data_IF_655197365615
#
_entry.id   IF_655197365615
#
_cell.length_a   1.000
_cell.length_b   1.000
_cell.length_c   1.000
_cell.angle_alpha   90.00
_cell.angle_beta   90.00
_cell.angle_gamma   90.00
#
_symmetry.space_group_name_H-M   'P 1'
#
loop_
_entity.id
_entity.type
_entity.pdbx_description
1 polymer ?
#
# COMPACT_ATOMS: atom_id res chain seq x y z
N UNK A 1 12.43 -7.83 -21.92
CA UNK A 1 10.82 -7.69 -21.87
C UNK A 1 10.29 -7.59 -20.74
N UNK A 2 10.70 -9.00 -19.71
CA UNK A 2 10.83 -9.10 -18.89
C UNK A 2 10.98 -8.73 -17.30
N UNK A 3 12.46 -8.70 -17.40
CA UNK A 3 13.30 -7.27 -16.85
C UNK A 3 12.48 -5.79 -15.90
N UNK A 4 12.27 -5.15 -17.41
CA UNK A 4 11.71 -3.65 -16.81
C UNK A 4 10.66 -3.97 -16.42
N UNK A 5 9.52 -4.89 -16.95
CA UNK A 5 8.03 -5.33 -16.40
C UNK A 5 8.57 -5.48 -14.66
N UNK A 6 9.53 -6.05 -14.24
CA UNK A 6 9.95 -6.75 -12.93
C UNK A 6 10.06 -5.19 -12.43
N UNK A 7 11.35 -4.67 -12.73
CA UNK A 7 11.71 -3.37 -12.23
C UNK A 7 10.29 -1.88 -12.26
N UNK A 8 9.66 -2.41 -13.24
CA UNK A 8 8.46 -1.44 -12.88
C UNK A 8 7.74 -1.52 -11.99
N UNK A 9 7.53 -2.95 -11.52
CA UNK A 9 6.46 -3.61 -10.71
C UNK A 9 7.53 -3.01 -9.27
N UNK A 10 8.46 -3.27 -9.12
CA UNK A 10 9.53 -2.85 -7.86
C UNK A 10 8.89 -1.02 -7.86
N UNK A 11 9.53 -0.36 -8.31
CA UNK A 11 9.76 0.70 -7.86
C UNK A 11 8.35 1.71 -8.00
N UNK A 12 7.22 1.06 -8.64
CA UNK A 12 5.77 1.48 -8.56
C UNK A 12 5.40 1.15 -7.53
N UNK A 13 5.14 -0.40 -6.96
CA UNK A 13 4.63 -0.62 -5.74
C UNK A 13 5.27 -0.13 -4.79
N UNK A 14 6.83 0.08 -4.42
CA UNK A 14 7.43 1.15 -3.49
C UNK A 14 6.84 2.63 -3.56
N UNK A 15 6.38 3.08 -3.95
CA UNK A 15 6.26 4.75 -4.52
C UNK A 15 4.59 4.52 -4.24
N UNK A 16 3.82 3.51 -4.61
CA UNK A 16 2.41 3.40 -3.93
C UNK A 16 2.31 3.18 -2.15
N UNK A 17 3.91 1.76 -1.51
CA UNK A 17 3.17 1.97 -0.50
C UNK A 17 4.12 3.32 0.46
N UNK A 18 4.96 4.05 0.02
CA UNK A 18 5.28 5.24 0.54
C UNK A 18 4.35 6.30 0.14
N UNK A 19 3.08 6.31 -0.55
CA UNK A 19 1.86 7.40 -0.64
C UNK A 19 1.19 6.76 0.28
N UNK A 20 1.29 5.32 0.73
CA UNK A 20 0.08 5.15 1.76
C UNK A 20 0.65 5.64 3.49
N UNK A 21 1.69 5.09 3.39
CA UNK A 21 2.50 5.81 4.81
C UNK A 21 2.85 7.26 5.24
N UNK A 22 2.84 8.08 3.80
CA UNK A 22 2.67 9.42 4.27
C UNK A 22 1.05 9.82 4.74
N UNK A 23 0.48 9.10 4.08
CA UNK A 23 -1.04 9.64 4.17
C UNK A 23 -1.14 9.13 5.87
N UNK A 24 -0.79 7.79 6.03
CA UNK A 24 -1.04 7.12 7.66
C UNK A 24 -0.44 8.54 8.36
N UNK A 25 1.13 8.82 8.03
CA UNK A 25 1.60 9.91 8.98
C UNK A 25 0.87 11.23 9.51
N UNK A 26 0.25 11.84 8.23
CA UNK A 26 -0.72 12.78 8.19
C UNK A 26 -1.74 12.88 8.93
N UNK A 27 -2.42 11.78 9.11
CA UNK A 27 -3.43 10.86 9.62
C UNK A 27 -3.41 10.91 10.83
N UNK A 28 -2.10 10.81 11.32
CA UNK A 28 -2.22 10.49 12.88
C UNK A 28 -1.76 11.59 13.05
N UNK A 29 -0.96 12.88 12.57
CA UNK A 29 -0.49 14.10 12.57
C UNK A 29 -1.37 15.46 12.84
N UNK A 30 -2.67 14.53 12.11
CA UNK A 30 -4.19 15.82 12.53
C UNK A 30 -4.73 15.16 13.91
N UNK A 31 -4.47 14.16 14.48
CA UNK A 31 -5.20 13.84 15.65
C UNK A 31 -4.67 14.65 16.82
N UNK A 32 -2.91 15.48 16.69
CA UNK A 32 -2.74 15.90 17.79
C UNK A 32 -2.87 16.81 18.77
N UNK A 33 -4.23 17.24 18.60
CA UNK A 33 -5.21 17.57 19.67
C UNK A 33 -5.81 16.79 20.32
N UNK A 34 -6.23 15.57 20.10
CA UNK A 34 -6.61 14.43 20.59
C UNK A 34 -6.09 13.46 21.40
N UNK A 35 -4.82 13.33 21.20
CA UNK A 35 -3.92 12.54 21.53
C UNK A 35 -2.93 13.14 22.29
N UNK A 36 -2.35 12.69 23.99
CA UNK A 36 -0.76 13.27 24.75
C UNK A 36 -0.31 13.23 23.48
N UNK A 37 1.05 13.58 23.37
CA UNK A 37 2.47 13.46 22.37
C UNK A 37 3.06 12.47 22.52
N UNK A 38 2.88 12.07 23.77
CA UNK A 38 3.26 10.43 24.27
C UNK A 38 2.89 9.26 23.44
N UNK A 39 1.58 9.28 23.30
CA UNK A 39 0.62 8.44 22.46
C UNK A 39 0.73 8.31 21.38
N UNK A 40 0.87 9.38 20.50
CA UNK A 40 1.12 10.34 19.47
C UNK A 40 2.58 9.48 18.77
N UNK A 41 3.47 9.68 19.63
CA UNK A 41 4.84 9.09 19.20
C UNK A 41 4.52 7.59 19.48
N UNK A 42 3.88 7.26 19.60
CA UNK A 42 4.07 5.35 19.97
C UNK A 42 2.90 4.88 18.61
N UNK A 43 2.12 5.62 18.54
CA UNK A 43 1.24 5.67 17.20
C UNK A 43 1.87 5.85 15.82
N UNK A 44 3.21 6.65 16.05
CA UNK A 44 3.61 6.98 14.70
C UNK A 44 4.93 5.82 14.83
N UNK A 45 5.85 5.39 15.78
CA UNK A 45 5.96 4.53 16.11
C UNK A 45 6.13 3.04 15.22
N UNK A 46 4.63 2.61 15.77
CA UNK A 46 3.94 1.48 15.50
C UNK A 46 3.28 1.54 14.36
N UNK A 47 2.95 2.52 13.62
CA UNK A 47 2.56 3.00 12.12
C UNK A 47 3.58 2.44 11.27
N UNK A 48 4.84 2.87 11.59
CA UNK A 48 5.78 2.05 10.92
C UNK A 48 6.14 0.36 10.34
N UNK A 49 5.59 -0.35 11.33
CA UNK A 49 5.15 -1.54 11.38
C UNK A 49 4.00 -2.06 10.91
N UNK A 50 2.91 -1.23 10.46
CA UNK A 50 1.43 -1.50 10.13
C UNK A 50 1.71 -2.01 8.68
N UNK A 51 1.64 -3.42 8.60
CA UNK A 51 1.40 -3.57 7.05
C UNK A 51 0.13 -3.14 6.17
N UNK A 52 0.68 -2.28 5.12
CA UNK A 52 -0.29 -1.75 4.45
C UNK A 52 -1.65 -2.76 3.89
N UNK A 53 -1.86 -3.42 3.68
CA UNK A 53 -2.56 -4.38 3.78
C UNK A 53 -3.72 -4.50 4.78
N UNK A 54 -3.52 -4.19 5.83
CA UNK A 54 -4.78 -3.98 6.65
C UNK A 54 -5.16 -2.86 6.71
N UNK A 55 -4.34 -1.49 6.59
CA UNK A 55 -4.77 -0.23 6.34
C UNK A 55 -6.12 -0.46 5.01
N UNK A 56 -5.08 -0.35 4.12
CA UNK A 56 -6.25 -0.66 2.97
C UNK A 56 -7.90 -1.44 3.12
N UNK A 57 -7.66 -2.48 3.56
CA UNK A 57 -9.17 -2.90 4.13
C UNK A 57 -9.88 -1.89 5.12
N UNK A 58 -9.97 -1.01 5.19
CA UNK A 58 -10.57 -0.22 5.66
C UNK A 58 -10.98 0.84 4.63
N UNK A 59 -10.55 1.11 3.35
CA UNK A 59 -10.70 1.97 2.65
C UNK A 59 -10.87 1.88 1.06
N UNK A 60 -10.41 0.44 0.82
CA UNK A 60 -10.44 0.05 -0.38
C UNK A 60 -11.53 -1.24 -0.50
N UNK A 61 -12.29 -1.85 -1.84
CA UNK A 61 -12.88 -2.71 -2.24
C UNK A 61 -11.95 -3.60 -1.87
N UNK A 62 -12.50 -5.31 -1.33
CA UNK A 62 -11.51 -6.15 -0.71
C UNK A 62 -11.18 -6.82 -1.66
N UNK A 63 -12.00 -6.89 -3.55
CA UNK A 63 -11.26 -7.65 -4.17
C UNK A 63 -10.03 -6.61 -5.17
N UNK A 64 -10.06 -4.99 -4.74
CA UNK A 64 -8.73 -4.70 -4.82
C UNK A 64 -7.67 -4.46 -3.47
N UNK A 65 -8.41 -5.41 -2.62
CA UNK A 65 -7.12 -5.28 -1.74
C UNK A 65 -6.76 -7.05 -1.87
N UNK A 66 -7.06 -7.82 -2.33
CA UNK A 66 -6.71 -9.29 -3.30
C UNK A 66 -6.04 -9.01 -4.02
N UNK A 67 -5.84 -8.17 -5.17
CA UNK A 67 -5.07 -7.55 -6.04
C UNK A 67 -3.85 -7.21 -5.37
N UNK A 68 -3.60 -6.34 -4.77
CA UNK A 68 -2.41 -5.47 -4.07
C UNK A 68 -1.76 -6.37 -3.51
N UNK A 69 -2.79 -7.40 -2.68
CA UNK A 69 -1.81 -8.36 -2.35
C UNK A 69 -1.43 -9.73 -3.17
N UNK A 70 -1.48 -9.91 -4.29
CA UNK A 70 -0.67 -10.52 -5.11
C UNK A 70 0.05 -9.99 -6.09
N UNK A 71 -0.07 -8.43 -6.14
CA UNK A 71 1.23 -7.25 -6.53
C UNK A 71 2.50 -7.22 -5.88
N UNK A 72 2.17 -7.65 -4.37
CA UNK A 72 3.25 -7.06 -3.83
C UNK A 72 4.09 -8.74 -3.27
N UNK A 73 3.29 -9.83 -3.59
CA UNK A 73 3.81 -10.84 -3.44
C UNK A 73 4.89 -11.63 -4.63
N UNK A 74 4.53 -11.18 -5.76
CA UNK A 74 4.78 -11.00 -6.78
C UNK A 74 6.44 -9.82 -6.68
N UNK A 75 6.27 -8.76 -6.52
CA UNK A 75 7.43 -7.94 -6.40
C UNK A 75 8.38 -8.65 -4.74
N UNK A 76 7.81 -9.59 -4.05
CA UNK A 76 8.75 -9.63 -2.98
C UNK A 76 9.14 -10.98 -3.74
N UNK A 77 8.94 -11.51 -4.53
CA UNK A 77 9.38 -12.83 -5.54
C UNK A 77 10.24 -11.95 -6.30
N UNK A 78 10.58 -10.79 -7.13
CA UNK A 78 11.15 -10.69 -8.05
C UNK A 78 12.58 -10.07 -6.86
N UNK A 79 12.02 -9.33 -6.20
CA UNK A 79 13.12 -8.88 -5.44
C UNK A 79 13.88 -9.66 -4.53
N UNK A 80 13.62 -10.74 -4.31
CA UNK A 80 14.19 -12.14 -3.72
C UNK A 80 15.33 -12.75 -4.72
N UNK A 81 15.37 -12.41 -5.61
CA UNK A 81 16.16 -12.84 -7.06
C UNK A 81 15.50 -14.69 -7.53
N UNK A 82 14.16 -13.75 -7.48
CA UNK A 82 13.42 -15.19 -7.63
C UNK A 82 14.05 -17.38 -7.24
N UNK A 83 14.11 -16.99 -6.04
CA UNK A 83 14.67 -18.07 -5.80
C UNK A 83 13.44 -19.83 -6.57
N UNK A 84 14.29 -20.47 -7.10
CA UNK A 84 14.40 -21.58 -7.75
C UNK A 84 13.31 -22.53 -7.71
N UNK A 85 12.72 -22.31 -6.35
CA UNK A 85 11.67 -23.73 -5.97
C UNK A 85 10.37 -22.89 -5.62
N UNK A 86 9.82 -22.18 -5.79
CA UNK A 86 8.43 -21.68 -5.99
C UNK A 86 8.29 -21.11 -7.29
N UNK A 87 7.44 -21.73 -8.13
CA UNK A 87 6.25 -21.11 -8.98
C UNK A 87 6.29 -20.07 -8.85
N UNK A 88 5.88 -18.93 -10.07
CA UNK A 88 5.81 -17.31 -9.28
C UNK A 88 4.36 -17.32 -8.69
N UNK A 89 4.53 -16.88 -7.36
CA UNK A 89 3.20 -17.41 -6.47
C UNK A 89 1.81 -16.89 -6.56
N UNK A 90 1.95 -16.05 -7.81
CA UNK A 90 0.96 -14.69 -8.51
C UNK A 90 1.06 -15.05 -9.87
N UNK A 91 -0.33 -14.94 -10.33
CA UNK A 91 -0.63 -15.36 -11.51
C UNK A 91 0.21 -14.37 -12.22
N UNK A 92 0.66 -14.44 -13.93
CA UNK A 92 1.35 -13.04 -14.54
C UNK A 92 -0.18 -12.16 -14.39
N UNK A 93 -0.01 -10.88 -13.44
CA UNK A 93 -0.82 -9.95 -13.02
C UNK A 93 -0.32 -8.49 -14.53
N UNK A 94 -1.31 -8.57 -15.50
CA UNK A 94 -0.65 -7.35 -16.49
C UNK A 94 -0.58 -5.82 -15.55
N UNK A 95 0.54 -5.42 -16.28
CA UNK A 95 1.04 -4.24 -16.08
C UNK A 95 0.06 -2.99 -15.86
N UNK A 96 -1.03 -3.28 -16.55
CA UNK A 96 -2.38 -2.55 -17.15
C UNK A 96 -2.94 -2.41 -16.00
N UNK A 97 -3.29 -3.78 -15.37
CA UNK A 97 -4.09 -4.45 -14.18
C UNK A 97 -3.88 -3.64 -13.06
N UNK A 98 -1.63 -3.62 -12.85
CA UNK A 98 -1.53 -3.00 -11.72
C UNK A 98 -1.52 -1.66 -11.47
N UNK A 99 -1.16 -0.85 -12.44
CA UNK A 99 -1.28 0.43 -12.75
C UNK A 99 -2.85 0.48 -12.43
N UNK A 100 -3.70 0.40 -12.90
CA UNK A 100 -4.97 0.71 -12.80
C UNK A 100 -5.46 0.45 -11.26
N UNK A 101 -5.57 -0.61 -10.64
CA UNK A 101 -5.73 -1.05 -9.41
C UNK A 101 -4.69 -0.28 -8.20
N UNK A 102 -3.60 0.09 -8.63
CA UNK A 102 -2.97 1.27 -7.49
C UNK A 102 -3.49 2.51 -7.49
N UNK A 103 -3.51 2.64 -8.86
CA UNK A 103 -4.32 4.41 -9.53
C UNK A 103 -5.60 4.22 -8.81
N UNK A 104 -5.79 3.71 -9.12
CA UNK A 104 -8.13 3.21 -8.03
C UNK A 104 -7.75 3.79 -6.55
N UNK A 105 -7.35 2.42 -6.18
CA UNK A 105 -6.66 2.87 -4.56
C UNK A 105 -6.18 4.47 -4.16
N UNK A 106 -5.38 4.51 -4.82
CA UNK A 106 -4.66 5.60 -4.48
C UNK A 106 -5.77 7.32 -4.67
N UNK A 107 -6.23 7.48 -5.82
CA UNK A 107 -7.55 8.12 -6.34
C UNK A 107 -8.67 7.85 -4.69
N UNK A 108 -9.00 6.82 -4.38
CA UNK A 108 -9.83 6.49 -3.40
C UNK A 108 -9.66 7.36 -2.02
N UNK A 109 -8.22 7.23 -1.48
CA UNK A 109 -7.49 7.38 -0.56
C UNK A 109 -7.63 8.92 -0.64
N UNK A 110 -7.26 9.61 -1.93
CA UNK A 110 -7.51 11.29 -2.15
C UNK A 110 -8.85 11.79 -1.72
N UNK A 111 -10.40 11.05 -2.28
CA UNK A 111 -11.43 11.20 -2.30
C UNK A 111 -12.24 11.31 -1.12
N UNK A 112 -11.95 9.95 -0.17
CA UNK A 112 -12.34 9.77 0.81
C UNK A 112 -11.90 10.32 2.03
N UNK A 113 -10.19 10.74 1.83
CA UNK A 113 -9.31 10.87 3.21
C UNK A 113 -9.83 12.27 3.88
N UNK A 114 -10.60 13.11 3.38
CA UNK A 114 -11.21 14.21 4.20
C UNK A 114 -12.48 14.55 4.33
N UNK A 115 -13.32 13.64 4.19
CA UNK A 115 -14.57 13.54 4.85
C UNK A 115 -15.02 13.26 5.99
N UNK A 116 -14.38 13.29 6.82
CA UNK A 116 -14.79 13.84 8.39
C UNK A 116 -15.09 15.23 8.51
N UNK A 117 -16.49 15.86 7.77
CA UNK A 117 -17.30 16.87 8.36
C UNK A 117 -18.03 16.44 9.23
N UNK A 118 -17.52 17.42 10.59
CA UNK A 118 -18.10 17.52 11.79
C UNK A 118 -19.50 17.26 11.75
N UNK A 119 -19.46 16.37 12.65
CA UNK A 119 -20.68 16.50 13.72
C UNK A 119 -20.49 15.95 15.34
#
# INVERSE_FOLDING_TARGET
MQFIGDLFIIDFFAAFERLLRNRLSASIASQEDALSEHLLEVVRKESEYIRIEYFLKHFADPQHVGLIKQIKKYRDWVAHGRRELSRSPAKPIDIYIIFEVIRLVAVVLDTDGFLYKET
#
